data_IF_751817623010
#
_entry.id   IF_751817623010
#
_cell.length_a   1.000
_cell.length_b   1.000
_cell.length_c   1.000
_cell.angle_alpha   90.00
_cell.angle_beta   90.00
_cell.angle_gamma   90.00
#
_symmetry.space_group_name_H-M   'P 1'
#
loop_
_entity.id
_entity.type
_entity.pdbx_description
1 polymer ?
#
# COMPACT_ATOMS: atom_id res chain seq x y z
N UNK A 1 23.84 -15.88 -51.61
CA UNK A 1 23.76 -16.41 -49.82
C UNK A 1 23.41 -15.19 -49.33
N UNK A 2 22.49 -15.81 -48.80
CA UNK A 2 21.67 -14.50 -47.64
C UNK A 2 21.90 -14.93 -45.96
N UNK A 3 22.28 -14.17 -45.53
CA UNK A 3 22.71 -14.11 -44.03
C UNK A 3 21.66 -13.73 -43.28
N UNK A 4 21.31 -15.53 -42.59
CA UNK A 4 20.77 -15.31 -42.02
C UNK A 4 21.10 -15.07 -40.32
N UNK A 5 21.74 -13.98 -40.14
CA UNK A 5 22.43 -13.94 -38.78
C UNK A 5 22.20 -12.55 -38.12
N UNK A 6 20.66 -11.97 -38.03
CA UNK A 6 20.43 -10.95 -37.41
C UNK A 6 19.07 -10.96 -36.26
N UNK A 7 18.40 -12.05 -36.04
CA UNK A 7 16.94 -12.16 -35.73
C UNK A 7 17.23 -12.63 -34.21
N UNK A 8 18.33 -13.12 -33.56
CA UNK A 8 18.52 -13.43 -32.21
C UNK A 8 18.19 -12.62 -31.57
N UNK A 9 19.08 -10.86 -31.18
CA UNK A 9 19.01 -10.28 -30.22
C UNK A 9 17.59 -9.44 -29.79
N UNK A 10 16.72 -9.33 -31.02
CA UNK A 10 15.58 -9.03 -30.63
C UNK A 10 14.89 -9.45 -29.84
N UNK A 11 14.57 -10.97 -30.15
CA UNK A 11 13.18 -11.59 -29.23
C UNK A 11 14.04 -11.59 -28.12
N UNK A 12 14.72 -11.90 -27.41
CA UNK A 12 15.41 -11.50 -25.84
C UNK A 12 15.08 -10.24 -25.34
N UNK A 13 15.13 -9.70 -26.00
CA UNK A 13 15.09 -8.19 -25.86
C UNK A 13 13.56 -7.76 -25.65
N UNK A 14 12.77 -7.83 -26.37
CA UNK A 14 11.40 -7.92 -26.09
C UNK A 14 10.68 -9.10 -25.17
N UNK A 15 11.24 -10.01 -24.45
CA UNK A 15 10.82 -11.08 -23.71
C UNK A 15 10.76 -10.47 -22.35
N UNK A 16 12.49 -9.44 -22.30
CA UNK A 16 12.78 -9.26 -20.83
C UNK A 16 11.80 -7.89 -20.65
N UNK A 17 11.74 -7.09 -21.71
CA UNK A 17 10.75 -5.68 -21.22
C UNK A 17 9.17 -6.36 -21.08
N UNK A 18 8.75 -7.38 -21.70
CA UNK A 18 7.09 -7.57 -21.02
C UNK A 18 7.55 -8.34 -19.93
N UNK A 19 8.46 -8.96 -19.77
CA UNK A 19 8.51 -9.73 -18.48
C UNK A 19 8.46 -8.62 -17.14
N UNK A 20 9.30 -7.82 -17.60
CA UNK A 20 9.48 -6.42 -16.09
C UNK A 20 8.16 -5.64 -16.61
N UNK A 21 7.30 -5.40 -17.61
CA UNK A 21 6.17 -5.01 -17.42
C UNK A 21 5.40 -5.27 -16.96
N UNK A 22 4.77 -6.90 -17.14
CA UNK A 22 4.19 -7.75 -16.32
C UNK A 22 4.38 -7.80 -14.59
N UNK A 23 5.75 -7.39 -14.47
CA UNK A 23 5.90 -7.23 -12.52
C UNK A 23 5.55 -6.08 -12.11
N UNK A 24 5.91 -4.97 -12.83
CA UNK A 24 5.54 -3.81 -12.37
C UNK A 24 4.10 -3.46 -12.24
N UNK A 25 2.84 -3.58 -13.25
CA UNK A 25 1.93 -3.97 -13.10
C UNK A 25 1.57 -4.86 -11.42
N UNK A 26 2.09 -5.94 -11.81
CA UNK A 26 1.46 -6.72 -10.74
C UNK A 26 1.57 -6.31 -9.28
N UNK A 27 2.42 -5.56 -8.77
CA UNK A 27 2.69 -4.87 -8.12
C UNK A 27 2.09 -3.42 -7.56
N UNK A 28 1.66 -2.78 -8.74
CA UNK A 28 1.05 -1.67 -9.26
C UNK A 28 -0.49 -1.89 -8.36
N UNK A 29 -0.95 -3.43 -8.88
CA UNK A 29 -2.24 -3.71 -8.75
C UNK A 29 -2.11 -4.17 -7.14
N UNK A 30 -1.31 -5.01 -6.85
CA UNK A 30 -1.29 -5.24 -5.47
C UNK A 30 -1.96 -3.98 -4.41
N UNK A 31 -0.62 -3.18 -4.89
CA UNK A 31 -0.68 -1.67 -3.86
C UNK A 31 -2.05 -0.95 -4.06
N UNK A 32 -2.78 -0.64 -5.14
CA UNK A 32 -4.09 -0.26 -5.49
C UNK A 32 -5.11 -1.08 -4.77
N UNK A 33 -5.01 -2.50 -4.89
CA UNK A 33 -6.11 -3.37 -3.65
C UNK A 33 -6.38 -2.90 -2.70
N UNK A 34 -4.59 -3.16 -2.35
CA UNK A 34 -4.25 -2.66 -0.32
C UNK A 34 -5.08 -1.56 -0.22
N UNK A 35 -4.98 -0.26 -0.99
CA UNK A 35 -5.88 1.08 -1.10
C UNK A 35 -7.35 0.24 -1.28
N UNK A 36 -7.76 -0.04 -1.92
CA UNK A 36 -9.20 0.15 -2.24
C UNK A 36 -9.31 -1.24 -0.80
N UNK A 37 -8.64 -1.78 0.06
CA UNK A 37 -9.22 -2.84 0.54
C UNK A 37 -8.93 -1.97 2.07
N UNK A 38 -8.22 -0.98 2.47
CA UNK A 38 -8.08 -0.26 3.63
C UNK A 38 -8.99 0.84 3.23
N UNK A 39 -9.71 1.64 2.12
CA UNK A 39 -10.68 2.54 2.13
C UNK A 39 -12.58 1.85 2.65
N UNK A 40 -12.22 0.55 1.86
CA UNK A 40 -13.59 -0.07 2.48
C UNK A 40 -13.72 -0.87 4.01
N UNK A 41 -12.42 -0.37 4.19
CA UNK A 41 -12.81 -1.33 5.86
C UNK A 41 -12.65 -0.04 6.54
N UNK A 42 -12.37 0.92 6.28
CA UNK A 42 -12.68 2.45 6.85
C UNK A 42 -14.19 2.35 7.45
N UNK A 43 -14.98 2.27 6.15
CA UNK A 43 -16.38 2.73 6.29
C UNK A 43 -16.75 1.78 7.74
N UNK A 44 -17.04 0.38 7.20
CA UNK A 44 -17.93 0.01 9.16
C UNK A 44 -16.81 0.12 10.07
N UNK A 45 -15.90 0.96 10.30
CA UNK A 45 -14.96 1.01 11.58
C UNK A 45 -15.47 0.75 12.59
N UNK A 46 -16.38 0.99 13.17
CA UNK A 46 -17.12 0.94 14.52
C UNK A 46 -17.52 -0.84 14.57
N UNK A 47 -18.21 -1.36 13.70
CA UNK A 47 -18.62 -2.71 13.45
C UNK A 47 -17.33 -3.72 13.53
N UNK A 48 -16.16 -3.36 12.59
CA UNK A 48 -14.89 -3.67 13.38
C UNK A 48 -14.01 -3.74 14.31
N UNK A 49 -13.78 -2.52 14.55
CA UNK A 49 -13.83 -2.45 16.17
C UNK A 49 -14.48 -3.48 17.39
N UNK A 50 -15.76 -3.67 16.69
CA UNK A 50 -16.56 -5.14 17.60
C UNK A 50 -16.15 -5.80 16.91
N UNK A 51 -15.67 -6.51 15.88
CA UNK A 51 -15.28 -7.77 15.50
C UNK A 51 -14.34 -8.61 16.03
N UNK A 52 -12.93 -7.24 16.34
CA UNK A 52 -12.30 -6.98 16.81
C UNK A 52 -12.10 -7.61 18.81
N UNK A 53 -13.01 -6.97 19.11
CA UNK A 53 -13.14 -6.67 20.55
C UNK A 53 -14.12 -8.42 21.06
N UNK A 54 -14.90 -8.58 20.08
CA UNK A 54 -15.28 -10.02 20.37
C UNK A 54 -14.11 -11.20 20.11
N UNK A 55 -13.16 -10.72 19.08
CA UNK A 55 -12.37 -11.93 18.57
C UNK A 55 -11.89 -12.07 20.12
N UNK A 56 -11.37 -11.10 20.80
CA UNK A 56 -10.28 -10.96 22.28
C UNK A 56 -10.71 -11.52 22.98
N UNK A 57 -11.95 -11.73 22.98
CA UNK A 57 -12.62 -12.45 24.22
C UNK A 57 -13.17 -13.47 23.94
N UNK A 58 -12.95 -14.18 22.57
CA UNK A 58 -13.14 -15.52 22.61
C UNK A 58 -11.92 -16.62 21.75
N UNK A 59 -11.45 -16.47 20.51
CA UNK A 59 -10.60 -17.39 20.04
C UNK A 59 -9.04 -16.92 19.96
N UNK A 60 -8.92 -14.89 20.63
CA UNK A 60 -8.09 -14.11 20.02
C UNK A 60 -7.78 -14.26 22.00
N UNK A 61 -8.12 -14.62 22.77
CA UNK A 61 -7.81 -14.72 24.36
C UNK A 61 -6.12 -14.61 24.49
N UNK A 62 -5.62 -16.00 23.54
CA UNK A 62 -4.17 -15.88 23.60
C UNK A 62 -3.68 -14.73 23.53
N UNK A 63 -3.75 -14.02 22.58
CA UNK A 63 -3.51 -12.58 22.24
C UNK A 63 -3.40 -11.28 23.16
N UNK A 64 -4.69 -11.37 23.71
CA UNK A 64 -5.40 -10.34 24.85
C UNK A 64 -4.20 -11.03 26.03
N UNK A 65 -3.94 -11.92 26.28
CA UNK A 65 -3.01 -12.17 27.30
C UNK A 65 -1.48 -11.84 27.55
N UNK A 66 -1.01 -12.06 26.45
CA UNK A 66 0.25 -11.49 25.55
C UNK A 66 0.49 -10.49 25.94
N UNK A 67 -0.35 -9.61 25.03
CA UNK A 67 -0.19 -7.99 24.81
C UNK A 67 -1.61 -7.51 25.43
N UNK A 68 -1.46 -7.15 27.39
CA UNK A 68 -2.69 -6.75 27.49
C UNK A 68 -3.00 -5.10 26.91
N UNK A 69 -1.64 -4.79 27.15
CA UNK A 69 -2.05 -2.92 26.83
C UNK A 69 -2.67 -2.74 25.66
N UNK A 70 -2.52 -3.46 24.29
CA UNK A 70 -2.78 -3.63 22.95
C UNK A 70 -4.65 -4.15 23.38
N UNK A 71 -5.03 -4.98 23.45
CA UNK A 71 -6.19 -5.59 23.99
C UNK A 71 -6.90 -4.34 24.63
N UNK A 72 -6.75 -3.84 25.72
CA UNK A 72 -7.04 -2.84 26.59
C UNK A 72 -7.29 -1.78 25.16
N UNK A 73 -6.21 -0.72 24.56
CA UNK A 73 -6.46 -0.01 23.96
C UNK A 73 -7.97 -0.02 22.85
N UNK A 74 -7.95 -1.41 22.42
CA UNK A 74 -8.30 -1.74 21.23
C UNK A 74 -10.14 -1.77 21.70
N UNK A 75 -10.33 -2.12 22.78
CA UNK A 75 -11.39 -2.30 23.74
C UNK A 75 -12.01 -0.90 23.79
N UNK A 76 -10.60 0.04 24.45
CA UNK A 76 -11.00 1.06 24.51
C UNK A 76 -11.66 2.38 23.28
N UNK A 77 -10.97 1.69 22.04
CA UNK A 77 -11.35 2.42 21.31
C UNK A 77 -12.71 1.66 20.59
N UNK A 78 -13.08 0.35 20.75
CA UNK A 78 -13.98 0.21 20.24
C UNK A 78 -15.62 0.51 20.95
N UNK A 79 -15.62 1.44 22.54
CA UNK A 79 -16.51 1.58 23.47
C UNK A 79 -16.50 2.97 22.83
N UNK A 80 -15.09 3.42 22.81
CA UNK A 80 -15.05 5.30 22.75
C UNK A 80 -15.82 5.45 21.41
N UNK A 81 -15.40 4.42 20.15
CA UNK A 81 -16.20 4.97 18.73
C UNK A 81 -18.43 4.39 18.64
N UNK A 82 -18.21 3.17 19.17
CA UNK A 82 -19.58 2.93 19.39
C UNK A 82 -20.49 3.85 19.92
N UNK A 83 -20.28 4.54 21.46
CA UNK A 83 -20.62 5.37 21.91
C UNK A 83 -20.48 6.87 21.53
N UNK A 84 -19.27 7.28 21.01
CA UNK A 84 -19.48 8.30 19.71
C UNK A 84 -20.41 8.58 18.74
N UNK A 85 -20.40 7.59 17.83
CA UNK A 85 -21.35 7.37 16.86
C UNK A 85 -22.82 6.92 17.10
N UNK A 86 -23.00 6.70 18.29
CA UNK A 86 -24.86 6.16 18.87
C UNK A 86 -25.07 8.20 19.34
N UNK A 87 -24.36 8.75 19.84
CA UNK A 87 -24.53 9.92 19.94
C UNK A 87 -24.55 10.73 19.37
N UNK A 88 -23.55 11.17 18.20
CA UNK A 88 -22.85 11.61 17.23
C UNK A 88 -22.80 11.06 16.06
N UNK A 89 -23.77 10.49 14.87
CA UNK A 89 -23.84 9.80 13.92
C UNK A 89 -22.69 10.39 12.74
N UNK A 90 -23.17 11.87 12.85
CA UNK A 90 -21.97 12.65 11.92
C UNK A 90 -20.70 12.27 12.01
N UNK A 91 -20.30 11.96 13.20
CA UNK A 91 -18.87 12.33 13.39
C UNK A 91 -17.75 10.78 12.26
N UNK A 92 -19.08 10.11 11.88
CA UNK A 92 -18.16 8.57 11.26
C UNK A 92 -17.87 8.94 9.96
N UNK A 93 -18.57 10.56 9.46
CA UNK A 93 -18.22 10.75 8.18
C UNK A 93 -16.94 11.25 7.81
N UNK A 94 -16.59 11.34 9.13
CA UNK A 94 -14.71 11.70 9.11
C UNK A 94 -13.93 10.26 8.45
N UNK A 95 -14.62 9.27 8.63
CA UNK A 95 -14.01 7.62 8.25
C UNK A 95 -14.39 7.86 6.81
N UNK A 96 -15.35 7.72 6.33
CA UNK A 96 -16.20 8.01 5.01
C UNK A 96 -14.54 8.46 3.96
N UNK A 97 -14.96 10.22 4.79
CA UNK A 97 -13.69 10.72 3.93
C UNK A 97 -12.22 10.03 4.13
N UNK A 98 -11.64 9.21 4.68
CA UNK A 98 -10.90 8.81 5.12
C UNK A 98 -10.54 7.16 4.04
N UNK A 99 -11.68 7.18 3.43
CA UNK A 99 -12.26 5.69 2.69
C UNK A 99 -12.54 6.14 1.43
N UNK A 100 -12.70 7.39 1.36
CA UNK A 100 -13.07 8.24 -0.02
C UNK A 100 -11.32 8.58 -0.54
N UNK A 101 -10.17 9.40 0.36
CA UNK A 101 -9.40 9.30 -0.24
C UNK A 101 -8.49 8.15 -0.58
N UNK A 102 -8.62 6.93 0.21
CA UNK A 102 -8.03 5.60 -0.21
C UNK A 102 -8.65 5.61 -1.76
N UNK A 103 -9.78 5.15 -1.59
CA UNK A 103 -10.30 5.11 -3.07
C UNK A 103 -10.01 6.04 -4.28
N UNK A 104 -10.18 7.68 -4.15
CA UNK A 104 -9.59 8.14 -5.23
C UNK A 104 -7.97 7.81 -4.92
N UNK A 105 -6.97 8.19 -4.17
CA UNK A 105 -6.23 7.29 -4.28
C UNK A 105 -5.69 6.07 -5.11
N UNK A 106 -6.27 5.02 -4.93
CA UNK A 106 -6.23 3.91 -5.95
C UNK A 106 -7.09 3.82 -7.35
N UNK A 107 -7.78 5.18 -7.58
CA UNK A 107 -7.92 5.14 -9.02
C UNK A 107 -6.91 5.97 -9.62
N UNK A 108 -6.13 7.25 -8.76
CA UNK A 108 -4.99 7.79 -9.33
C UNK A 108 -4.08 6.53 -9.96
N UNK A 109 -3.93 5.66 -9.30
CA UNK A 109 -2.87 4.18 -9.40
C UNK A 109 -3.28 3.72 -11.27
N UNK A 110 -4.42 3.46 -11.33
CA UNK A 110 -4.85 3.48 -12.89
C UNK A 110 -4.06 3.84 -14.12
N UNK A 111 -3.33 4.91 -13.85
CA UNK A 111 -2.24 5.49 -14.54
C UNK A 111 -1.24 4.63 -15.13
N UNK A 112 -0.49 4.39 -13.70
CA UNK A 112 0.86 3.60 -13.93
C UNK A 112 0.96 2.12 -14.17
N UNK A 113 -0.56 1.87 -13.94
CA UNK A 113 -1.34 0.14 -14.04
C UNK A 113 -0.83 0.27 -15.89
N UNK A 114 -1.89 1.19 -16.41
CA UNK A 114 -1.82 1.19 -17.75
C UNK A 114 -0.16 1.52 -18.37
N UNK A 115 0.56 2.68 -18.05
CA UNK A 115 1.76 2.76 -18.42
C UNK A 115 2.52 3.30 -17.10
N UNK A 116 3.31 2.23 -16.56
CA UNK A 116 4.12 2.95 -15.94
C UNK A 116 5.45 3.59 -15.81
N UNK A 117 5.71 3.54 -16.85
CA UNK A 117 6.76 4.55 -17.71
C UNK A 117 6.28 5.96 -17.09
N UNK A 118 5.35 6.45 -18.32
CA UNK A 118 4.71 7.30 -18.51
C UNK A 118 4.73 7.83 -17.07
N UNK A 119 3.69 7.29 -15.89
CA UNK A 119 3.27 7.87 -14.79
C UNK A 119 4.31 7.56 -13.90
N UNK A 120 5.26 7.02 -13.71
CA UNK A 120 6.35 7.34 -12.54
C UNK A 120 6.21 7.96 -11.61
N UNK A 121 5.80 8.95 -11.50
CA UNK A 121 5.34 10.39 -10.78
C UNK A 121 4.59 9.75 -9.75
N UNK A 122 3.53 8.99 -9.71
CA UNK A 122 2.45 8.44 -9.33
C UNK A 122 3.02 7.60 -8.05
N UNK A 123 4.13 6.92 -8.37
CA UNK A 123 4.41 6.07 -8.09
C UNK A 123 5.67 6.24 -7.62
N UNK A 124 6.05 7.64 -7.36
CA UNK A 124 7.08 8.00 -6.37
C UNK A 124 6.21 8.73 -5.39
N UNK A 125 5.32 9.97 -5.41
CA UNK A 125 4.29 10.18 -4.78
C UNK A 125 4.15 8.92 -3.65
N UNK A 126 3.50 7.83 -4.18
CA UNK A 126 3.08 6.98 -3.23
C UNK A 126 3.86 6.24 -2.22
N UNK A 127 5.29 6.68 -2.40
CA UNK A 127 6.61 5.77 -2.06
C UNK A 127 6.45 7.21 -1.31
N UNK A 128 6.70 8.44 -1.30
CA UNK A 128 6.82 9.67 -0.49
C UNK A 128 5.80 9.58 0.49
N UNK A 129 4.19 9.16 0.15
CA UNK A 129 3.63 9.31 0.60
C UNK A 129 3.56 8.04 2.24
N UNK A 130 3.96 6.69 1.59
CA UNK A 130 4.20 5.45 2.71
C UNK A 130 5.30 6.50 3.61
N UNK A 131 6.38 7.12 3.21
CA UNK A 131 7.21 7.34 3.94
C UNK A 131 7.12 8.41 4.83
N UNK A 132 6.50 9.34 4.78
CA UNK A 132 5.62 10.00 5.76
C UNK A 132 4.27 9.65 6.39
N UNK A 133 3.87 8.96 6.77
CA UNK A 133 3.52 8.08 7.62
C UNK A 133 4.03 7.73 8.65
N UNK A 134 5.28 7.51 8.71
CA UNK A 134 6.49 7.54 9.90
C UNK A 134 6.59 8.81 10.42
N UNK A 135 7.01 9.68 9.94
CA UNK A 135 6.93 10.58 11.04
C UNK A 135 5.33 11.58 11.40
N UNK A 136 4.47 11.44 10.44
CA UNK A 136 3.28 11.56 11.07
C UNK A 136 2.47 10.92 12.12
N UNK A 137 2.97 9.60 12.06
CA UNK A 137 2.44 8.59 13.03
C UNK A 137 3.43 9.25 14.71
N UNK A 138 4.68 9.17 14.34
CA UNK A 138 5.92 9.79 15.66
C UNK A 138 5.24 10.70 16.03
N UNK A 139 4.70 12.44 15.35
CA UNK A 139 4.37 13.36 16.30
C UNK A 139 2.73 13.72 16.38
N UNK A 140 1.96 12.96 15.62
CA UNK A 140 0.25 12.93 15.86
C UNK A 140 -0.36 12.02 16.61
N UNK A 141 0.81 10.85 16.92
CA UNK A 141 0.53 10.00 17.81
C UNK A 141 -0.17 10.59 19.72
N UNK A 142 0.82 10.94 19.64
CA UNK A 142 1.79 11.42 21.37
C UNK A 142 0.68 12.70 21.72
N UNK A 143 0.11 13.19 20.38
CA UNK A 143 -0.97 14.71 20.74
C UNK A 143 -2.15 14.11 21.08
N UNK A 144 -2.96 13.05 20.38
CA UNK A 144 -3.88 12.52 20.69
C UNK A 144 -4.05 11.25 21.74
N UNK A 145 -3.12 11.51 22.46
CA UNK A 145 -2.94 10.24 23.52
C UNK A 145 -2.90 8.47 22.94
N UNK A 146 -2.60 8.56 21.81
CA UNK A 146 -2.10 7.11 21.40
C UNK A 146 -1.45 6.11 21.63
N UNK A 147 -1.77 4.82 22.73
CA UNK A 147 -0.61 4.53 23.30
C UNK A 147 0.43 3.87 22.10
N UNK A 148 1.71 4.18 22.88
CA UNK A 148 2.99 4.11 21.88
C UNK A 148 3.32 2.58 21.18
N UNK A 149 1.84 1.47 22.11
CA UNK A 149 2.28 -0.21 21.62
C UNK A 149 1.12 0.12 20.00
N UNK A 150 0.16 1.10 19.71
CA UNK A 150 -0.65 1.02 18.62
C UNK A 150 -0.09 1.77 17.47
N UNK A 151 1.41 2.39 17.67
CA UNK A 151 2.02 3.20 16.76
C UNK A 151 2.61 2.45 15.71
N UNK A 152 3.36 1.38 16.20
CA UNK A 152 4.13 0.08 15.11
C UNK A 152 2.90 -0.18 13.80
N UNK A 153 1.83 -0.23 14.44
CA UNK A 153 0.38 -1.30 13.70
C UNK A 153 0.33 0.30 12.52
N UNK A 154 -0.08 1.58 12.96
CA UNK A 154 -0.03 2.53 12.19
C UNK A 154 1.03 2.28 10.84
N UNK A 155 2.53 2.53 11.91
CA UNK A 155 3.51 2.57 10.61
C UNK A 155 4.00 1.82 9.91
N UNK A 156 2.96 0.54 10.19
CA UNK A 156 3.07 -0.51 9.13
C UNK A 156 2.41 -0.50 7.96
N UNK A 157 1.72 0.40 7.68
CA UNK A 157 0.49 0.65 6.40
C UNK A 157 1.43 1.31 5.53
N UNK A 158 2.74 2.21 6.38
CA UNK A 158 3.67 3.10 5.63
C UNK A 158 4.53 2.00 4.94
N UNK A 159 5.04 1.03 5.41
CA UNK A 159 6.26 0.01 5.56
C UNK A 159 5.48 -1.11 4.19
N UNK A 160 4.67 -1.31 4.83
CA UNK A 160 4.27 -3.14 3.72
C UNK A 160 3.54 -2.00 2.66
N UNK A 161 2.95 -0.70 2.22
CA UNK A 161 2.70 -0.21 1.50
C UNK A 161 4.03 0.78 0.48
N UNK A 162 4.97 0.77 1.26
CA UNK A 162 6.20 1.44 0.50
C UNK A 162 7.16 -0.42 -0.73
N UNK A 163 7.01 -1.57 0.15
CA UNK A 163 7.55 -3.15 -0.33
C UNK A 163 7.17 -3.00 -2.13
N UNK A 164 5.77 -2.90 -2.05
CA UNK A 164 5.35 -3.37 -3.88
C UNK A 164 5.26 -2.11 -4.45
N UNK A 165 5.62 -0.90 -4.37
CA UNK A 165 5.76 0.50 -4.81
C UNK A 165 7.58 0.69 -5.23
N UNK A 166 8.34 0.08 -4.03
CA UNK A 166 9.64 -0.12 -4.44
C UNK A 166 9.72 -0.87 -5.66
N UNK A 167 9.25 -2.38 -5.38
CA UNK A 167 9.31 -3.22 -6.23
C UNK A 167 8.93 -2.93 -7.85
N UNK A 168 7.73 -2.30 -8.25
CA UNK A 168 7.45 -1.79 -9.13
C UNK A 168 8.19 -0.58 -9.76
N UNK A 169 9.07 -0.07 -8.68
CA UNK A 169 9.86 0.94 -9.48
C UNK A 169 11.12 0.64 -9.96
N UNK A 170 11.32 -0.73 -9.36
CA UNK A 170 12.83 -1.41 -9.65
C UNK A 170 12.46 -1.87 -11.32
N UNK A 171 11.10 -2.29 -11.40
CA UNK A 171 10.84 -2.68 -12.89
C UNK A 171 10.63 -2.04 -13.82
N UNK A 172 10.21 -0.82 -13.32
CA UNK A 172 10.00 0.42 -14.08
C UNK A 172 11.33 1.08 -15.14
N UNK A 173 12.25 1.01 -13.83
CA UNK A 173 13.70 1.68 -14.23
C UNK A 173 14.39 0.89 -14.96
N UNK A 174 14.25 -0.50 -15.18
CA UNK A 174 14.66 -1.41 -15.96
C UNK A 174 13.71 -1.31 -17.38
N UNK A 175 13.33 -0.76 -17.54
CA UNK A 175 11.56 -0.67 -18.75
C UNK A 175 12.65 0.44 -19.33
N UNK A 176 13.03 1.58 -18.87
CA UNK A 176 13.83 2.92 -19.24
C UNK A 176 15.04 2.90 -19.49
N UNK A 177 15.90 1.99 -19.31
CA UNK A 177 17.28 1.33 -19.73
C UNK A 177 16.94 1.29 -21.13
N UNK A 178 17.86 2.20 -22.02
CA UNK A 178 17.87 1.65 -23.28
C UNK A 178 18.59 0.53 -23.81
N UNK A 179 18.21 0.07 -24.91
CA UNK A 179 18.92 -1.58 -25.14
C UNK A 179 20.30 -1.05 -25.33
N UNK A 180 21.51 -1.87 -24.35
CA UNK A 180 22.47 -1.70 -25.22
C UNK A 180 23.23 -1.90 -26.51
N UNK A 181 23.65 -0.63 -27.08
CA UNK A 181 23.99 -1.17 -28.55
C UNK A 181 24.79 -2.48 -28.72
N UNK A 182 24.86 -3.21 -28.83
CA UNK A 182 25.99 -4.70 -29.61
C UNK A 182 26.96 -3.84 -29.94
N UNK A 183 28.37 -3.95 -28.66
CA UNK A 183 29.19 -3.62 -29.26
C UNK A 183 29.62 -4.49 -30.86
N UNK A 184 29.57 -3.60 -31.62
CA UNK A 184 30.44 -4.03 -33.31
C UNK A 184 31.64 -3.99 -32.90
N UNK A 185 32.55 -5.40 -33.04
CA UNK A 185 33.82 -5.82 -32.92
C UNK A 185 33.85 -5.35 -34.12
N UNK A 186 34.59 -4.34 -34.12
CA UNK A 186 35.45 -3.62 -35.48
C UNK A 186 36.80 -4.36 -35.34
N UNK A 187 36.63 -5.49 -36.56
CA UNK A 187 38.20 -6.60 -36.79
C UNK A 187 38.30 -5.95 -38.58
#
# INVERSE_FOLDING_TARGET
MVSAASAVPQVSADSSASYHLRRARFWLVLFAAGLVLAGLTAIPLAQETRLVSEWLHGPGDGLARTLPALAAWLELAHRGLASAYARFPFLAYGTDWLAFGHLTTAIAFAGPIRDPVKNKWVVQFGMIACVLVIPYTLIVAPLRHIPAIWMPVDMSFGVLGLIPLLLASRHIRALERPARPSAITAH
#
